data_IF_582252632804
#
_entry.id   IF_582252632804
#
_cell.length_a   1.000
_cell.length_b   1.000
_cell.length_c   1.000
_cell.angle_alpha   90.00
_cell.angle_beta   90.00
_cell.angle_gamma   90.00
#
_symmetry.space_group_name_H-M   'P 1'
#
loop_
_entity.id
_entity.type
_entity.pdbx_description
1 polymer ?
#
# COMPACT_ATOMS: atom_id res chain seq x y z
N UNK A 1 -8.60 20.06 -3.38
CA UNK A 1 -9.13 18.79 -2.53
C UNK A 1 -8.63 18.75 -1.76
N UNK A 2 -9.05 19.20 -0.17
CA UNK A 2 -8.50 19.24 0.99
C UNK A 2 -8.58 17.62 1.32
N UNK A 3 -7.10 17.06 1.74
CA UNK A 3 -7.20 15.35 1.90
C UNK A 3 -6.66 15.54 3.24
N UNK A 4 -7.32 15.54 4.52
CA UNK A 4 -6.95 15.71 6.01
C UNK A 4 -5.78 14.04 5.85
N UNK A 5 -5.81 13.07 5.73
CA UNK A 5 -5.15 11.99 6.29
C UNK A 5 -5.19 11.06 4.95
N UNK A 6 -4.24 10.88 4.48
CA UNK A 6 -3.79 9.55 3.81
C UNK A 6 -2.83 8.09 4.30
N UNK A 7 -3.38 7.12 4.74
CA UNK A 7 -2.53 6.21 5.17
C UNK A 7 -1.88 4.88 3.98
N UNK A 8 -1.18 4.84 4.51
CA UNK A 8 -0.18 3.95 3.03
C UNK A 8 0.73 2.68 4.31
N UNK A 9 0.28 1.50 3.50
CA UNK A 9 0.11 0.32 4.71
C UNK A 9 1.38 -0.44 3.30
N UNK A 10 2.54 -0.38 3.92
CA UNK A 10 3.75 -0.72 2.82
C UNK A 10 4.83 0.45 2.92
N UNK A 11 4.64 0.91 3.45
CA UNK A 11 5.34 2.97 3.11
C UNK A 11 6.90 2.99 3.23
N UNK A 12 7.24 1.36 3.51
CA UNK A 12 8.82 1.19 3.72
C UNK A 12 9.35 0.77 2.22
N UNK A 13 8.59 0.59 1.37
CA UNK A 13 8.57 0.38 -0.34
C UNK A 13 9.21 1.62 -0.91
N UNK A 14 10.06 0.88 -1.70
CA UNK A 14 10.93 1.87 -2.59
C UNK A 14 10.02 2.85 -3.51
N UNK A 15 8.87 2.39 -3.88
CA UNK A 15 7.59 2.87 -4.48
C UNK A 15 7.50 4.51 -3.62
N UNK A 16 7.05 4.06 -2.51
CA UNK A 16 7.12 5.37 -1.91
C UNK A 16 7.03 6.51 -2.30
N UNK A 17 8.55 7.31 -2.63
CA UNK A 17 9.03 8.15 -3.13
C UNK A 17 8.56 8.60 -4.15
N UNK A 18 8.30 8.02 -5.01
CA UNK A 18 7.32 8.32 -6.34
C UNK A 18 5.84 8.90 -5.61
N UNK A 19 5.23 8.37 -4.99
CA UNK A 19 4.25 8.50 -4.14
C UNK A 19 3.76 10.00 -3.66
N UNK A 20 5.19 10.07 -2.94
CA UNK A 20 5.01 11.45 -2.56
C UNK A 20 5.70 12.94 -3.75
N UNK A 21 6.46 12.09 -4.35
CA UNK A 21 6.52 12.97 -5.88
C UNK A 21 5.01 13.25 -6.40
N UNK A 22 4.67 12.27 -6.44
CA UNK A 22 3.14 12.18 -7.63
C UNK A 22 2.07 13.43 -6.46
N UNK A 23 2.14 13.39 -4.95
CA UNK A 23 1.62 14.47 -4.40
C UNK A 23 2.12 15.44 -4.44
N UNK A 24 3.26 16.10 -4.30
CA UNK A 24 3.97 17.39 -4.74
C UNK A 24 3.68 17.92 -6.34
N UNK A 25 3.60 16.93 -6.84
CA UNK A 25 3.63 17.30 -8.28
C UNK A 25 1.70 18.02 -8.65
N UNK A 26 0.80 17.50 -7.45
CA UNK A 26 -0.45 17.74 -7.66
C UNK A 26 -1.16 18.61 -6.60
N UNK A 27 -0.21 19.13 -5.67
CA UNK A 27 -0.16 20.20 -4.65
C UNK A 27 -1.20 21.74 -4.85
N UNK A 28 -1.40 21.82 -5.97
CA UNK A 28 -2.20 22.60 -6.51
C UNK A 28 -3.69 22.15 -6.58
N UNK A 29 -4.10 20.89 -6.50
CA UNK A 29 -5.24 20.16 -6.75
C UNK A 29 -5.13 19.70 -5.53
N UNK A 30 -4.32 18.59 -4.67
CA UNK A 30 -4.50 17.64 -3.80
C UNK A 30 -3.89 18.52 -2.77
N UNK A 31 -4.33 19.37 -1.48
CA UNK A 31 -3.91 19.66 -0.29
C UNK A 31 -3.99 18.30 0.57
N UNK A 32 -3.00 17.98 0.63
CA UNK A 32 -2.60 16.85 1.68
C UNK A 32 -2.19 17.16 3.10
N UNK A 33 -2.78 16.96 4.29
CA UNK A 33 -2.31 17.75 5.55
C UNK A 33 -1.97 16.75 5.90
N UNK A 34 -2.04 15.29 6.06
CA UNK A 34 -0.84 14.00 6.50
C UNK A 34 -0.77 12.93 5.81
N UNK A 35 -0.10 12.62 5.59
CA UNK A 35 0.36 11.18 4.95
C UNK A 35 1.11 9.89 6.67
N UNK A 36 0.75 9.08 6.77
CA UNK A 36 0.92 8.09 7.31
C UNK A 36 1.54 6.85 7.32
N UNK A 37 2.60 6.79 7.10
CA UNK A 37 3.69 5.20 6.81
C UNK A 37 3.79 4.52 7.61
N UNK A 38 3.43 3.40 6.87
CA UNK A 38 3.24 2.13 7.92
C UNK A 38 3.57 1.18 7.29
N UNK A 39 4.68 0.48 8.02
CA UNK A 39 5.79 -0.93 7.49
C UNK A 39 6.36 -1.58 8.92
N UNK A 40 6.17 -2.73 8.56
CA UNK A 40 6.22 -4.20 9.45
C UNK A 40 8.13 -3.72 9.66
N UNK A 41 8.93 -3.30 8.50
CA UNK A 41 10.10 -3.26 8.59
C UNK A 41 10.67 -1.97 8.81
N UNK A 42 11.22 -1.72 10.56
CA UNK A 42 11.61 -0.10 10.79
C UNK A 42 12.56 0.08 10.27
N UNK A 43 13.24 -0.75 9.74
CA UNK A 43 15.08 -0.15 8.91
C UNK A 43 14.26 0.55 7.78
N UNK A 44 13.56 -0.36 6.64
CA UNK A 44 12.96 0.33 5.48
C UNK A 44 11.92 1.56 5.74
N UNK A 45 11.32 1.37 6.70
CA UNK A 45 10.53 2.82 7.17
C UNK A 45 10.79 3.92 7.43
N UNK A 46 12.02 4.04 8.40
CA UNK A 46 12.66 4.64 8.52
C UNK A 46 13.62 5.69 7.92
N UNK A 47 14.63 4.98 6.35
CA UNK A 47 15.16 4.96 5.42
C UNK A 47 14.54 5.97 4.71
N UNK A 48 12.64 5.02 4.35
CA UNK A 48 11.81 5.65 2.87
C UNK A 48 11.35 7.17 3.64
N UNK A 49 10.94 7.04 5.16
CA UNK A 49 10.15 8.26 5.84
C UNK A 49 11.09 9.33 5.53
N UNK A 50 12.50 9.22 6.02
CA UNK A 50 13.34 10.15 6.13
C UNK A 50 13.64 10.95 4.79
N UNK A 51 13.82 9.84 3.87
CA UNK A 51 13.82 10.61 2.52
C UNK A 51 12.24 11.57 2.15
N UNK A 52 10.87 10.63 2.47
CA UNK A 52 9.71 11.41 2.20
C UNK A 52 9.36 12.68 2.85
N UNK A 53 9.94 12.82 4.41
CA UNK A 53 9.97 14.18 4.77
C UNK A 53 10.92 15.21 4.41
N UNK A 54 12.39 14.88 3.77
CA UNK A 54 12.90 15.76 2.98
C UNK A 54 12.82 16.41 1.40
N UNK A 55 11.75 15.41 0.64
CA UNK A 55 11.03 15.73 -0.47
C UNK A 55 10.16 16.69 0.00
N UNK A 56 9.03 16.61 0.82
CA UNK A 56 7.67 17.74 1.13
C UNK A 56 8.53 18.94 1.69
N UNK A 57 9.28 19.00 2.20
CA UNK A 57 9.94 20.15 3.15
C UNK A 57 10.74 20.54 2.16
N UNK A 58 11.77 19.99 1.55
CA UNK A 58 11.89 20.59 0.02
C UNK A 58 11.55 21.87 -0.40
N UNK A 59 10.23 21.62 -1.34
CA UNK A 59 9.71 22.22 -1.90
C UNK A 59 8.27 23.40 -0.60
N UNK A 60 8.31 23.11 0.27
CA UNK A 60 7.36 23.75 1.26
C UNK A 60 6.44 23.54 1.47
N UNK A 61 5.94 22.01 1.38
CA UNK A 61 4.89 21.81 1.09
C UNK A 61 4.36 21.31 3.25
N UNK A 62 3.10 22.17 3.15
CA UNK A 62 3.01 21.24 4.34
C UNK A 62 2.13 20.45 4.97
N UNK A 63 2.56 19.35 4.34
CA UNK A 63 1.89 17.91 5.03
C UNK A 63 2.94 17.55 5.38
N UNK A 64 2.11 17.01 6.83
CA UNK A 64 2.90 16.18 7.83
C UNK A 64 3.42 14.48 7.42
N UNK A 65 4.61 14.10 7.43
CA UNK A 65 4.81 12.15 6.94
C UNK A 65 5.04 12.38 8.72
N UNK A 66 4.17 11.15 8.88
CA UNK A 66 4.14 10.48 10.24
C UNK A 66 4.49 9.01 9.43
N UNK A 67 5.49 8.32 11.07
CA UNK A 67 5.67 7.06 10.42
C UNK A 67 5.07 5.85 11.49
N UNK A 68 4.72 5.18 11.38
CA UNK A 68 4.06 4.00 12.37
C UNK A 68 4.28 2.85 11.95
N UNK A 69 3.66 2.09 13.38
CA UNK A 69 4.08 0.47 12.73
C UNK A 69 2.65 -0.02 13.32
N UNK A 70 1.33 0.54 13.90
CA UNK A 70 0.12 -0.03 14.03
C UNK A 70 -0.89 0.59 12.24
N UNK A 71 -1.62 -0.79 12.39
CA UNK A 71 -2.37 -0.73 11.89
C UNK A 71 -3.39 0.76 11.98
N UNK A 72 -4.35 0.30 13.17
CA UNK A 72 -4.73 1.32 13.70
C UNK A 72 -4.83 2.73 13.53
N UNK A 73 -3.93 2.92 13.94
CA UNK A 73 -3.47 4.55 13.53
C UNK A 73 -2.89 5.12 12.23
N UNK A 74 -2.78 4.01 11.38
CA UNK A 74 -2.95 4.14 9.82
C UNK A 74 -4.26 4.54 9.45
N UNK A 75 -5.57 3.53 9.86
CA UNK A 75 -6.19 3.95 9.40
C UNK A 75 -7.23 5.46 9.75
N UNK A 76 -7.35 5.36 11.46
CA UNK A 76 -8.11 5.93 11.96
C UNK A 76 -8.23 7.78 11.08
N UNK A 77 -8.84 8.00 10.44
CA UNK A 77 -10.12 8.99 10.01
C UNK A 77 -9.56 9.20 9.06
N UNK A 78 -8.71 8.37 8.21
CA UNK A 78 -7.82 8.39 6.93
C UNK A 78 -9.38 8.53 5.90
N UNK A 79 -8.51 9.65 4.92
CA UNK A 79 -10.08 9.54 3.65
C UNK A 79 -9.63 8.83 2.85
N UNK A 80 -8.33 8.62 2.55
CA UNK A 80 -7.89 7.05 1.73
C UNK A 80 -6.82 6.53 2.10
N UNK A 81 -6.73 5.20 2.09
CA UNK A 81 -5.75 3.89 2.19
C UNK A 81 -5.16 3.26 1.28
N UNK A 82 -3.53 3.64 1.06
CA UNK A 82 -3.14 3.14 -0.36
C UNK A 82 -2.01 1.79 0.42
N UNK A 83 -2.43 0.82 -0.36
CA UNK A 83 -1.73 -0.31 -0.06
C UNK A 83 -0.64 -1.01 -1.38
N UNK A 84 0.74 -0.90 -0.66
CA UNK A 84 1.90 -1.76 -1.73
C UNK A 84 2.84 -2.47 -1.09
N UNK A 85 2.20 -3.30 0.04
CA UNK A 85 2.81 -4.53 0.83
C UNK A 85 3.54 -5.74 -0.67
N UNK A 86 4.36 -6.47 -0.02
CA UNK A 86 4.39 -7.58 -0.50
C UNK A 86 4.58 -8.74 0.08
N UNK A 87 3.60 -9.26 0.81
CA UNK A 87 3.88 -10.38 1.38
C UNK A 87 4.17 -11.75 1.11
N UNK A 88 5.53 -12.13 1.83
CA UNK A 88 6.15 -12.77 1.79
C UNK A 88 7.70 -12.39 0.86
N UNK A 89 7.79 -10.60 0.85
CA UNK A 89 8.87 -10.36 0.45
C UNK A 89 9.20 -10.76 -0.50
N UNK A 90 10.87 -10.62 -1.37
CA UNK A 90 11.47 -11.59 -2.17
C UNK A 90 11.53 -12.36 -2.24
N UNK A 91 11.93 -13.03 -1.03
CA UNK A 91 11.81 -14.63 -0.76
C UNK A 91 10.84 -14.99 -0.97
N UNK A 92 9.83 -14.80 -1.02
CA UNK A 92 8.00 -15.47 -1.15
C UNK A 92 8.18 -15.28 -3.01
N UNK A 93 8.37 -14.13 -3.70
CA UNK A 93 8.88 -14.08 -4.86
C UNK A 93 10.00 -15.28 -5.97
N UNK A 94 10.70 -14.89 -4.99
CA UNK A 94 11.95 -16.10 -5.70
C UNK A 94 11.13 -17.48 -5.81
N UNK A 95 10.23 -17.77 -4.93
CA UNK A 95 9.47 -19.33 -5.22
C UNK A 95 8.52 -19.01 -6.08
N UNK A 96 7.69 -18.32 -5.61
CA UNK A 96 6.97 -17.87 -6.83
C UNK A 96 7.08 -18.18 -8.46
N UNK A 97 8.43 -17.63 -8.72
CA UNK A 97 8.95 -17.44 -9.71
C UNK A 97 9.43 -18.86 -10.24
N UNK A 98 10.53 -19.36 -8.99
CA UNK A 98 11.45 -20.85 -9.40
C UNK A 98 10.89 -22.25 -9.27
N UNK A 99 9.47 -22.10 -8.76
CA UNK A 99 8.93 -23.48 -8.32
C UNK A 99 8.17 -23.51 -9.59
N UNK A 100 7.13 -22.78 -10.60
CA UNK A 100 6.56 -23.21 -11.68
C UNK A 100 7.72 -23.42 -12.85
N UNK A 101 8.78 -23.03 -12.97
CA UNK A 101 10.03 -23.27 -14.03
C UNK A 101 10.36 -24.77 -14.00
N UNK A 102 10.42 -25.25 -12.47
CA UNK A 102 10.70 -26.30 -12.15
C UNK A 102 10.05 -27.38 -12.93
N UNK A 103 8.38 -27.17 -13.09
CA UNK A 103 7.45 -27.93 -13.78
C UNK A 103 7.30 -27.45 -15.48
N UNK A 104 8.77 -26.63 -15.85
CA UNK A 104 8.18 -26.34 -17.29
C UNK A 104 7.15 -25.14 -17.56
N UNK A 105 6.69 -24.68 -16.35
CA UNK A 105 5.99 -23.26 -16.88
C UNK A 105 6.21 -22.33 -16.42
N UNK A 106 5.77 -21.14 -16.94
CA UNK A 106 6.07 -19.46 -16.56
C UNK A 106 6.18 -19.49 -14.89
N UNK A 107 7.13 -18.97 -14.20
CA UNK A 107 7.46 -18.14 -13.34
C UNK A 107 7.04 -17.20 -13.77
N UNK A 108 6.17 -16.38 -13.25
CA UNK A 108 6.10 -14.96 -12.89
C UNK A 108 4.85 -14.41 -12.07
N UNK A 109 5.56 -12.94 -11.12
CA UNK A 109 5.08 -12.30 -9.83
C UNK A 109 3.59 -12.09 -10.14
N UNK A 110 2.77 -12.04 -10.92
CA UNK A 110 1.45 -11.65 -10.71
C UNK A 110 0.24 -12.54 -11.87
N UNK A 111 0.96 -13.57 -12.80
CA UNK A 111 0.22 -14.40 -13.72
C UNK A 111 0.91 -15.93 -13.26
N UNK A 112 0.14 -16.72 -13.84
CA UNK A 112 0.40 -18.07 -13.70
C UNK A 112 0.72 -18.79 -12.14
N UNK A 113 1.06 -19.77 -12.17
CA UNK A 113 1.10 -20.47 -10.81
C UNK A 113 1.81 -19.94 -9.71
N UNK A 114 2.48 -18.65 -9.92
CA UNK A 114 3.32 -17.94 -9.18
C UNK A 114 2.54 -16.61 -8.97
N UNK A 115 1.87 -16.38 -9.69
CA UNK A 115 0.75 -15.35 -9.56
C UNK A 115 0.09 -15.50 -8.28
N UNK A 116 -0.78 -16.77 -8.82
CA UNK A 116 -1.87 -16.91 -8.20
C UNK A 116 -1.07 -17.53 -6.55
N UNK A 117 0.30 -18.01 -6.45
CA UNK A 117 0.78 -18.22 -5.00
C UNK A 117 0.69 -17.00 -4.50
N UNK A 118 1.49 -15.97 -5.14
CA UNK A 118 0.88 -14.60 -4.24
C UNK A 118 0.12 -13.94 -3.98
N UNK A 119 -1.00 -14.14 -5.24
CA UNK A 119 -2.48 -13.82 -4.26
C UNK A 119 -3.35 -14.38 -3.46
N UNK A 120 -2.78 -15.86 -3.25
CA UNK A 120 -3.00 -16.56 -1.79
C UNK A 120 -2.61 -15.94 -0.88
N UNK A 121 -1.41 -15.53 -0.68
CA UNK A 121 -0.66 -14.96 0.25
C UNK A 121 -1.26 -13.70 1.00
N UNK A 122 -1.66 -13.31 -0.30
CA UNK A 122 -2.07 -11.39 -0.34
C UNK A 122 -3.19 -11.40 0.08
N UNK A 123 -4.46 -11.85 -0.49
CA UNK A 123 -6.15 -11.69 -0.24
C UNK A 123 -6.37 -11.61 1.08
N UNK A 124 -5.91 -12.40 2.23
CA UNK A 124 -6.33 -12.51 3.22
C UNK A 124 -5.76 -11.33 4.28
N UNK A 125 -4.16 -10.75 3.85
CA UNK A 125 -3.75 -9.56 4.42
C UNK A 125 -4.55 -8.24 3.85
N UNK A 126 -5.21 -8.09 2.96
CA UNK A 126 -5.61 -6.91 2.21
C UNK A 126 -7.35 -6.92 2.69
N UNK A 127 -7.84 -8.61 2.37
CA UNK A 127 -9.04 -8.06 3.38
C UNK A 127 -9.06 -7.63 4.78
N UNK A 128 -8.41 -7.91 5.61
CA UNK A 128 -8.36 -8.05 6.98
C UNK A 128 -8.04 -6.20 7.12
N UNK A 129 -7.15 -5.64 5.85
CA UNK A 129 -6.95 -4.42 5.85
C UNK A 129 -8.12 -3.51 5.68
N UNK A 130 -9.21 -4.26 4.58
CA UNK A 130 -10.37 -3.74 4.37
C UNK A 130 -11.82 -3.70 5.48
N UNK A 131 -11.35 -4.91 5.92
CA UNK A 131 -12.23 -5.05 7.30
C UNK A 131 -11.99 -4.15 8.14
N UNK A 132 -10.55 -3.81 8.98
CA UNK A 132 -10.76 -2.83 9.86
C UNK A 132 -10.40 -0.97 9.33
N UNK A 133 -10.46 -1.06 8.00
CA UNK A 133 -10.87 0.25 7.56
C UNK A 133 -12.43 0.61 7.26
N UNK A 134 -12.70 -0.56 6.90
CA UNK A 134 -14.77 -0.31 7.47
C UNK A 134 -15.37 0.17 8.93
N UNK A 135 -14.57 -0.14 9.56
CA UNK A 135 -14.84 0.06 11.15
C UNK A 135 -14.44 1.24 11.62
N UNK A 136 -12.82 1.69 10.82
CA UNK A 136 -12.68 3.06 11.49
C UNK A 136 -12.55 4.17 10.96
N UNK A 137 -12.49 4.38 9.01
CA UNK A 137 -13.07 5.26 8.69
C UNK A 137 -13.44 4.65 7.42
N UNK A 138 -15.08 4.23 7.75
CA UNK A 138 -15.66 3.59 6.76
C UNK A 138 -16.22 4.59 5.56
N UNK A 139 -15.92 5.59 5.10
CA UNK A 139 -15.98 6.73 4.01
C UNK A 139 -14.65 6.59 4.00
N UNK A 140 -13.94 5.71 3.75
CA UNK A 140 -12.13 5.79 2.93
C UNK A 140 -12.59 5.12 1.86
N UNK A 141 -11.71 5.58 0.71
CA UNK A 141 -11.17 4.88 -0.23
C UNK A 141 -10.27 3.88 -0.19
N UNK A 142 -10.29 2.67 -0.21
CA UNK A 142 -8.80 1.69 -0.71
C UNK A 142 -8.05 1.61 -1.75
N UNK A 143 -7.44 2.40 -1.85
CA UNK A 143 -6.40 2.68 -3.35
C UNK A 143 -5.21 1.57 -3.20
N UNK A 144 -6.12 -0.13 -3.96
CA UNK A 144 -4.61 -1.01 -4.15
C UNK A 144 -4.01 -0.83 -5.38
N UNK A 145 -2.63 -0.50 -4.85
CA UNK A 145 -1.04 -0.97 -5.83
C UNK A 145 -0.50 -1.80 -5.61
N UNK A 146 -1.15 -3.21 -4.44
CA UNK A 146 -0.47 -4.24 -4.36
C UNK A 146 -0.83 -5.15 -5.72
N UNK A 147 -0.20 -5.70 -6.16
CA UNK A 147 0.04 -7.03 -6.66
C UNK A 147 -0.27 -8.52 -6.03
N UNK A 148 -1.00 -9.23 -6.82
CA UNK A 148 -1.79 -9.26 -8.46
C UNK A 148 -2.72 -8.11 -7.99
N UNK A 149 -3.01 -6.89 -8.72
CA UNK A 149 -4.32 -6.20 -8.65
C UNK A 149 -5.20 -6.70 -8.54
N UNK A 150 -6.03 -6.99 -10.03
CA UNK A 150 -6.99 -7.46 -10.28
C UNK A 150 -7.91 -8.61 -8.92
N UNK A 151 -7.03 -9.30 -9.14
CA UNK A 151 -7.48 -10.62 -8.08
C UNK A 151 -7.88 -9.89 -6.60
N UNK A 152 -6.86 -9.14 -6.48
CA UNK A 152 -7.13 -8.78 -5.02
C UNK A 152 -8.04 -7.61 -4.70
N UNK A 153 -8.52 -6.22 -5.89
CA UNK A 153 -9.33 -5.74 -6.05
C UNK A 153 -10.34 -6.33 -6.15
N UNK A 154 -10.75 -7.64 -6.85
CA UNK A 154 -12.24 -8.10 -6.89
C UNK A 154 -12.61 -9.08 -5.33
N UNK A 155 -10.99 -9.89 -4.80
CA UNK A 155 -11.73 -10.42 -3.59
C UNK A 155 -12.43 -9.27 -2.14
N UNK A 156 -12.06 -7.90 -2.09
CA UNK A 156 -12.12 -6.80 -1.22
C UNK A 156 -13.38 -6.79 -1.58
N UNK A 157 -13.41 -6.17 -3.31
CA UNK A 157 -15.03 -5.67 -3.66
C UNK A 157 -15.91 -6.86 -2.96
N UNK A 158 -15.86 -8.17 -3.33
CA UNK A 158 -16.61 -8.96 -2.97
C UNK A 158 -17.19 -9.12 -1.55
N UNK A 159 -16.02 -8.61 -0.65
CA UNK A 159 -16.05 -9.48 0.75
C UNK A 159 -16.44 -7.84 2.19
N UNK A 160 -15.88 -6.75 1.53
CA UNK A 160 -16.04 -6.06 2.21
C UNK A 160 -16.96 -4.70 1.56
N UNK A 161 -17.63 -3.73 2.19
CA UNK A 161 -18.17 -2.80 1.85
C UNK A 161 -17.85 -1.24 1.58
N UNK A 162 -16.67 -1.55 1.61
CA UNK A 162 -15.51 -0.40 1.65
C UNK A 162 -15.28 -0.11 0.37
N UNK A 163 -15.11 1.29 -0.63
CA UNK A 163 -14.68 1.39 -1.30
C UNK A 163 -13.73 1.04 -2.25
N UNK A 164 -13.35 0.52 -2.84
CA UNK A 164 -11.84 0.06 -3.55
C UNK A 164 -11.51 0.02 -5.00
N UNK A 165 -10.47 0.78 -5.46
CA UNK A 165 -9.78 0.56 -6.59
C UNK A 165 -8.69 0.15 -6.99
N UNK A 166 -8.41 -0.71 -7.73
CA UNK A 166 -6.87 -1.36 -8.10
C UNK A 166 -6.81 -1.65 -9.07
#
# INVERSE_FOLDING_TARGET
MEISKIGVIGGGSSYTPELIEGIISQASHLQVKEMVLMDIDPRRLEIVGALATRMVNKVGLPTEIALSSSLEQTLEGANFVITQVRVGGIAGRILDEKIPLAYGLIGQETTGPGGFSLALRTIPVVQKIAEELSRRSPDAWLINFTNPSGLITEAVRRSSPIKVVG
#
